data_IF_475166139992
#
_entry.id   IF_475166139992
#
_cell.length_a   1.000
_cell.length_b   1.000
_cell.length_c   1.000
_cell.angle_alpha   90.00
_cell.angle_beta   90.00
_cell.angle_gamma   90.00
#
_symmetry.space_group_name_H-M   'P 1'
#
loop_
_entity.id
_entity.type
_entity.pdbx_description
1 polymer ?
#
# COMPACT_ATOMS: atom_id res chain seq x y z
N UNK A 1 12.74 28.26 -16.77
CA UNK A 1 13.76 27.91 -15.99
C UNK A 1 12.76 27.23 -14.81
N UNK A 2 12.17 26.13 -15.00
CA UNK A 2 11.32 25.78 -14.20
C UNK A 2 11.41 24.26 -13.71
N UNK A 3 11.25 23.69 -15.26
CA UNK A 3 11.18 21.90 -15.25
C UNK A 3 12.60 21.44 -14.62
N UNK A 4 13.42 21.97 -14.33
CA UNK A 4 14.60 21.21 -14.10
C UNK A 4 14.90 20.96 -12.51
N UNK A 5 13.54 22.09 -11.81
CA UNK A 5 14.22 22.38 -9.98
C UNK A 5 12.75 21.04 -9.91
N UNK A 6 11.70 21.10 -10.75
CA UNK A 6 11.09 20.22 -9.98
C UNK A 6 11.16 19.03 -10.54
N UNK A 7 11.85 18.64 -11.58
CA UNK A 7 12.08 16.86 -11.40
C UNK A 7 13.22 16.86 -10.52
N UNK A 8 14.00 17.85 -9.43
CA UNK A 8 14.66 17.27 -8.55
C UNK A 8 14.42 17.80 -7.26
N UNK A 9 13.41 18.00 -7.04
CA UNK A 9 11.99 17.64 -6.28
C UNK A 9 11.48 16.47 -5.57
N UNK A 10 10.85 16.41 -6.66
CA UNK A 10 10.17 14.55 -7.17
C UNK A 10 10.86 13.37 -6.85
N UNK A 11 12.61 13.82 -7.97
CA UNK A 11 13.36 13.31 -7.20
C UNK A 11 13.81 12.52 -5.76
N UNK A 12 13.89 13.71 -4.93
CA UNK A 12 14.38 14.04 -3.71
C UNK A 12 13.53 13.47 -2.83
N UNK A 13 11.73 12.92 -3.36
CA UNK A 13 10.84 12.41 -2.86
C UNK A 13 10.75 11.35 -3.02
N UNK A 14 11.13 10.63 -3.90
CA UNK A 14 10.89 9.23 -4.71
C UNK A 14 12.26 8.59 -3.45
N UNK A 15 12.78 9.31 -3.49
CA UNK A 15 14.12 9.01 -2.70
C UNK A 15 13.72 8.90 -0.97
N UNK A 16 13.11 9.58 -0.59
CA UNK A 16 12.22 9.69 0.98
C UNK A 16 12.08 8.17 1.28
N UNK A 17 12.27 8.14 2.51
CA UNK A 17 12.51 6.67 2.93
C UNK A 17 11.01 6.43 3.38
N UNK A 18 9.98 7.09 3.44
CA UNK A 18 8.53 7.13 3.11
C UNK A 18 8.03 6.09 1.79
N UNK A 19 8.29 6.40 0.84
CA UNK A 19 8.23 5.85 -0.25
C UNK A 19 8.94 4.50 -0.59
N UNK A 20 10.11 4.53 -0.01
CA UNK A 20 11.38 3.19 -0.46
C UNK A 20 10.14 2.01 -0.31
N UNK A 21 10.57 0.83 -1.68
CA UNK A 21 10.12 0.05 -1.75
C UNK A 21 9.19 0.01 -2.70
N UNK A 22 8.62 1.06 -3.02
CA UNK A 22 7.23 1.13 -4.33
C UNK A 22 7.73 1.14 -5.46
N UNK A 23 9.12 0.86 -5.81
CA UNK A 23 9.98 0.16 -7.00
C UNK A 23 9.44 -0.65 -7.61
N UNK A 24 8.47 -0.37 -8.73
CA UNK A 24 8.03 -1.36 -9.87
C UNK A 24 9.35 -1.94 -10.57
N UNK A 25 9.67 -3.14 -10.99
CA UNK A 25 10.20 -3.28 -11.57
C UNK A 25 9.49 -2.72 -12.90
N UNK A 26 9.29 -1.85 -13.36
CA UNK A 26 8.73 -1.52 -14.67
C UNK A 26 9.85 -0.88 -15.26
N UNK A 27 9.37 -0.87 -16.49
CA UNK A 27 10.36 -0.11 -17.55
C UNK A 27 10.98 1.17 -16.87
N UNK A 28 11.37 1.71 -17.72
CA UNK A 28 12.59 3.64 -17.76
C UNK A 28 11.38 4.24 -17.27
N UNK A 29 11.65 4.91 -16.44
CA UNK A 29 10.48 6.37 -16.83
C UNK A 29 9.95 6.96 -17.77
N UNK A 30 11.08 7.32 -18.85
CA UNK A 30 10.54 7.59 -19.82
C UNK A 30 9.93 6.79 -20.72
N UNK A 31 10.06 5.35 -20.89
CA UNK A 31 8.76 4.53 -21.61
C UNK A 31 7.39 4.82 -21.19
N UNK A 32 6.91 5.49 -20.06
CA UNK A 32 5.70 5.85 -19.59
C UNK A 32 5.42 6.85 -20.22
N UNK A 33 5.93 8.03 -21.39
CA UNK A 33 5.77 9.05 -22.22
C UNK A 33 4.67 8.95 -22.89
N UNK A 34 3.62 9.68 -23.06
CA UNK A 34 2.42 9.67 -23.73
C UNK A 34 1.60 8.61 -23.36
N UNK A 35 2.00 8.16 -22.24
CA UNK A 35 0.78 6.72 -21.57
C UNK A 35 -0.40 8.19 -20.85
N UNK A 36 -1.24 7.60 -20.30
CA UNK A 36 -2.59 8.21 -19.62
C UNK A 36 -1.96 8.51 -18.13
N UNK A 37 -1.19 7.95 -17.68
CA UNK A 37 -0.32 7.92 -16.47
C UNK A 37 0.77 8.84 -16.65
N UNK A 38 1.30 9.16 -17.49
CA UNK A 38 2.60 10.26 -17.79
C UNK A 38 1.39 12.07 -18.13
N UNK A 39 0.40 12.02 -18.50
CA UNK A 39 -0.60 12.86 -18.47
C UNK A 39 -1.16 13.35 -17.27
N UNK A 40 -1.38 12.09 -16.60
CA UNK A 40 -1.78 12.23 -15.01
C UNK A 40 -0.61 12.93 -13.98
N UNK A 41 0.42 12.57 -14.30
CA UNK A 41 1.43 12.99 -13.58
C UNK A 41 1.60 13.98 -13.92
N UNK A 42 1.69 14.50 -15.21
CA UNK A 42 2.16 16.37 -15.70
C UNK A 42 0.90 17.22 -14.70
N UNK A 43 0.02 16.67 -15.33
CA UNK A 43 -1.67 17.36 -14.21
C UNK A 43 -1.34 17.62 -12.87
N UNK A 44 -0.45 16.85 -12.05
CA UNK A 44 -0.35 16.87 -10.89
C UNK A 44 0.63 17.30 -10.38
N UNK A 45 1.62 17.43 -11.39
CA UNK A 45 3.21 18.72 -11.35
C UNK A 45 2.81 20.03 -11.50
N UNK A 46 1.80 20.10 -12.59
CA UNK A 46 1.26 21.57 -13.11
C UNK A 46 0.21 22.25 -11.90
N UNK A 47 -0.52 21.57 -11.01
CA UNK A 47 -1.55 22.13 -10.03
C UNK A 47 -0.14 22.60 -9.02
N UNK A 48 -0.23 23.93 -8.18
CA UNK A 48 0.60 23.79 -7.37
C UNK A 48 -0.08 23.32 -6.25
N UNK A 49 0.42 22.53 -5.36
CA UNK A 49 0.86 22.17 -3.88
C UNK A 49 -0.05 20.60 -3.90
N UNK A 50 -0.96 20.15 -5.16
CA UNK A 50 -1.36 18.90 -5.57
C UNK A 50 -0.44 17.93 -5.34
N UNK A 51 0.78 18.03 -6.05
CA UNK A 51 2.15 17.04 -5.85
C UNK A 51 2.40 16.65 -4.40
N UNK A 52 2.34 18.13 -3.44
CA UNK A 52 3.06 17.69 -2.60
C UNK A 52 1.66 17.36 -1.43
N UNK A 53 0.64 17.65 -1.99
CA UNK A 53 -0.53 16.61 -1.30
C UNK A 53 -0.71 15.16 -1.01
N UNK A 54 -0.57 14.93 -2.20
CA UNK A 54 -0.25 13.54 -2.56
C UNK A 54 0.91 12.76 -2.16
N UNK A 55 2.22 13.56 -2.22
CA UNK A 55 3.38 12.85 -2.20
C UNK A 55 3.59 12.83 -0.44
N UNK A 56 2.73 13.65 0.45
CA UNK A 56 2.50 13.90 1.76
C UNK A 56 1.37 12.69 2.12
N UNK A 57 0.79 12.15 1.68
CA UNK A 57 -0.27 11.36 2.31
C UNK A 57 0.45 9.89 3.10
N UNK A 58 -0.01 9.64 3.99
CA UNK A 58 0.24 8.60 5.32
C UNK A 58 0.11 7.20 4.46
N UNK A 59 0.81 6.39 4.69
CA UNK A 59 0.25 4.79 3.96
C UNK A 59 -0.18 4.26 5.56
N UNK A 60 -0.24 4.75 7.01
CA UNK A 60 -1.68 4.21 7.77
C UNK A 60 -1.29 5.43 8.46
N UNK A 61 -2.16 5.46 9.39
CA UNK A 61 -2.95 6.16 10.81
C UNK A 61 -3.44 5.47 12.08
N UNK A 62 -2.98 5.45 12.68
CA UNK A 62 -3.47 4.99 14.15
C UNK A 62 -4.82 6.10 14.37
N UNK A 63 -5.59 5.73 14.84
CA UNK A 63 -6.96 6.42 15.12
C UNK A 63 -6.62 7.11 17.06
N UNK A 64 -7.36 7.88 17.02
CA UNK A 64 -6.99 9.07 18.47
C UNK A 64 -7.55 8.24 19.20
N UNK A 65 -7.27 8.28 20.56
CA UNK A 65 -7.57 7.49 21.18
C UNK A 65 -7.17 5.80 21.61
N UNK A 66 -6.43 5.31 20.15
CA UNK A 66 -5.62 4.11 20.18
C UNK A 66 -7.15 2.57 19.72
N UNK A 67 -6.35 1.16 19.78
CA UNK A 67 -7.14 0.50 19.49
C UNK A 67 -7.50 0.69 18.10
N UNK A 68 -7.14 1.09 17.35
CA UNK A 68 -7.59 0.93 15.73
C UNK A 68 -6.45 1.71 15.06
N UNK A 69 -6.11 1.02 13.47
CA UNK A 69 -5.52 1.87 12.52
C UNK A 69 -6.09 1.74 10.93
N UNK A 70 -6.19 2.64 10.49
CA UNK A 70 -6.04 2.77 9.18
C UNK A 70 -5.09 2.67 7.91
N UNK A 71 -5.58 1.57 7.25
CA UNK A 71 -4.86 1.30 5.96
C UNK A 71 -5.62 1.52 4.79
N UNK A 72 -4.40 1.68 3.51
CA UNK A 72 -5.50 1.25 2.34
C UNK A 72 -5.83 0.05 1.84
N UNK A 73 -5.01 -1.43 1.64
CA UNK A 73 -5.18 -2.83 1.65
C UNK A 73 -5.37 -3.44 2.64
N UNK A 74 -4.37 -3.40 3.76
CA UNK A 74 -3.77 -4.58 4.77
C UNK A 74 -2.75 -4.28 5.24
N UNK A 75 -2.59 -5.51 6.53
CA UNK A 75 -0.95 -5.42 7.11
C UNK A 75 -0.72 -7.03 6.74
N UNK A 76 0.47 -7.68 6.95
CA UNK A 76 1.01 -8.70 7.02
C UNK A 76 1.21 -8.95 9.33
N UNK A 77 0.08 -9.96 9.54
CA UNK A 77 0.36 -10.33 10.70
C UNK A 77 1.55 -10.45 10.94
N UNK A 78 2.09 -10.09 11.97
CA UNK A 78 3.27 -9.95 12.95
C UNK A 78 4.22 -9.23 12.29
N UNK A 79 4.46 -8.57 11.64
CA UNK A 79 4.95 -7.27 11.02
C UNK A 79 4.75 -6.03 11.59
N UNK A 80 5.45 -5.55 12.14
CA UNK A 80 5.58 -4.02 12.09
C UNK A 80 5.06 -2.94 11.09
N UNK A 81 4.09 -2.32 10.74
CA UNK A 81 3.57 -1.29 9.95
C UNK A 81 5.22 -0.34 9.42
N UNK A 82 5.76 0.12 10.17
CA UNK A 82 6.91 0.19 9.88
C UNK A 82 7.91 -0.12 8.81
N UNK A 83 7.93 -1.61 9.30
CA UNK A 83 9.00 -2.82 8.12
C UNK A 83 8.11 -2.88 7.11
N UNK A 84 6.59 -2.87 6.87
CA UNK A 84 5.91 -3.05 5.43
C UNK A 84 6.43 -2.02 4.21
N UNK A 85 6.40 -2.53 3.16
CA UNK A 85 6.64 -1.66 2.07
C UNK A 85 5.16 -0.68 1.70
N UNK A 86 5.32 0.03 1.02
CA UNK A 86 4.10 1.02 0.99
C UNK A 86 3.30 0.01 -0.26
N UNK A 87 4.39 -0.78 -1.02
CA UNK A 87 3.49 -1.80 -1.98
C UNK A 87 2.65 -2.72 -1.44
N UNK A 88 3.13 -3.31 -0.04
CA UNK A 88 2.43 -4.38 0.77
C UNK A 88 1.18 -3.61 1.38
N UNK A 89 0.76 -2.27 1.98
CA UNK A 89 -0.01 -1.51 2.18
C UNK A 89 -0.66 -0.70 1.27
N UNK A 90 -0.62 -0.86 0.00
CA UNK A 90 -1.53 -0.16 -0.55
C UNK A 90 -2.14 -1.19 -2.16
N UNK A 91 -1.21 -2.33 -2.11
CA UNK A 91 -1.48 -3.45 -3.05
C UNK A 91 -2.09 -5.12 -2.61
N UNK A 92 -1.97 -5.25 -0.94
CA UNK A 92 -2.19 -6.75 -0.86
C UNK A 92 -3.76 -7.07 -0.73
N UNK A 93 -4.21 -8.04 -1.70
CA UNK A 93 -5.24 -8.74 -1.26
C UNK A 93 -5.36 -10.44 -0.15
N UNK A 94 -3.98 -10.66 -0.45
CA UNK A 94 -3.62 -11.87 -0.16
C UNK A 94 -2.30 -11.95 0.60
N UNK A 95 -2.08 -13.04 1.74
CA UNK A 95 -0.71 -13.77 2.11
C UNK A 95 -0.47 -14.92 1.89
N UNK A 96 0.74 -15.16 0.97
CA UNK A 96 1.48 -15.98 1.07
C UNK A 96 2.45 -16.78 2.84
N UNK A 97 2.42 -18.28 3.21
CA UNK A 97 3.28 -18.55 4.13
C UNK A 97 4.30 -19.27 3.34
N UNK A 98 5.77 -19.18 3.99
CA UNK A 98 7.13 -19.54 3.31
C UNK A 98 6.90 -20.67 4.38
N UNK A 99 7.89 -22.06 4.23
CA UNK A 99 8.12 -22.73 4.92
C UNK A 99 8.49 -22.77 5.63
N UNK A 100 9.61 -21.77 6.63
CA UNK A 100 10.10 -20.99 7.44
C UNK A 100 8.80 -20.67 8.67
N UNK A 101 7.67 -20.53 7.79
CA UNK A 101 6.16 -20.03 8.30
C UNK A 101 6.03 -18.31 8.30
N UNK A 102 7.08 -17.91 7.42
CA UNK A 102 7.16 -16.38 7.42
C UNK A 102 5.98 -16.11 6.64
N UNK A 103 5.24 -14.65 6.66
CA UNK A 103 4.05 -14.36 5.75
C UNK A 103 4.63 -13.29 5.16
N UNK A 104 4.11 -13.23 3.60
CA UNK A 104 4.47 -12.17 2.60
C UNK A 104 3.20 -11.49 1.64
N UNK A 105 2.91 -10.38 1.74
CA UNK A 105 1.97 -9.29 1.12
C UNK A 105 1.98 -10.30 -0.44
N UNK A 106 1.05 -10.91 -1.04
CA UNK A 106 0.69 -10.93 -2.31
C UNK A 106 -0.57 -10.34 -2.67
N UNK A 107 -0.36 -9.08 -3.98
CA UNK A 107 -1.90 -8.58 -4.53
C UNK A 107 -2.39 -9.52 -5.49
N UNK A 108 -2.36 -10.65 -5.31
CA UNK A 108 -3.20 -11.95 -6.28
C UNK A 108 -4.14 -11.71 -5.13
N UNK A 109 -5.24 -11.86 -5.37
CA UNK A 109 -6.51 -12.56 -4.83
C UNK A 109 -5.95 -14.01 -4.93
N UNK A 110 -6.59 -14.36 -3.20
CA UNK A 110 -6.42 -15.91 -3.04
C UNK A 110 -7.33 -17.05 -3.64
N UNK A 111 -8.33 -16.26 -4.77
CA UNK A 111 -9.13 -16.92 -5.69
C UNK A 111 -8.67 -17.07 -7.12
N UNK A 112 -7.69 -16.27 -7.13
CA UNK A 112 -7.14 -16.19 -8.82
C UNK A 112 -6.91 -17.49 -9.50
N UNK A 113 -6.71 -17.52 -10.09
CA UNK A 113 -6.65 -19.26 -11.05
C UNK A 113 -4.84 -19.37 -11.04
N UNK A 114 -4.17 -17.92 -10.89
CA UNK A 114 -2.64 -17.63 -10.16
C UNK A 114 -2.37 -17.57 -8.98
N UNK A 115 -3.53 -17.90 -7.83
CA UNK A 115 -2.92 -18.08 -6.91
C UNK A 115 -2.16 -19.66 -6.59
N UNK A 116 -1.28 -19.34 -5.70
CA UNK A 116 -0.88 -20.61 -4.94
C UNK A 116 -1.16 -21.20 -3.99
N UNK A 117 -0.56 -22.51 -3.64
CA UNK A 117 -1.14 -23.53 -2.72
C UNK A 117 -0.73 -22.59 -1.36
N UNK A 118 -1.56 -22.31 -0.50
CA UNK A 118 -1.03 -21.53 0.91
C UNK A 118 -1.30 -20.16 0.47
N UNK A 119 -2.23 -19.65 -0.35
CA UNK A 119 -2.57 -17.92 -0.24
C UNK A 119 -3.66 -18.25 0.59
N UNK A 120 -3.70 -17.22 1.50
CA UNK A 120 -4.54 -16.66 1.97
C UNK A 120 -5.49 -15.28 2.57
N UNK A 121 -6.57 -15.03 2.86
CA UNK A 121 -7.00 -13.68 2.91
C UNK A 121 -5.94 -13.11 4.44
N UNK A 122 -5.71 -12.03 4.23
CA UNK A 122 -4.69 -12.02 5.66
C UNK A 122 -5.97 -11.31 6.48
N UNK A 123 -6.82 -11.06 6.65
CA UNK A 123 -7.98 -11.23 7.73
C UNK A 123 -7.94 -12.13 8.40
N UNK A 124 -7.71 -13.26 7.84
CA UNK A 124 -7.74 -15.09 8.53
C UNK A 124 -6.55 -14.99 9.71
N UNK A 125 -5.96 -14.59 9.34
CA UNK A 125 -4.89 -14.67 10.40
C UNK A 125 -4.66 -13.23 11.24
N UNK A 126 -5.26 -12.73 11.12
CA UNK A 126 -5.33 -11.23 12.24
C UNK A 126 -6.00 -11.40 13.46
N UNK A 127 -5.38 -11.43 14.43
CA UNK A 127 -5.52 -11.55 15.65
C UNK A 127 -5.45 -10.25 16.88
N UNK A 128 -5.07 -8.73 16.03
CA UNK A 128 -5.26 -7.91 17.10
C UNK A 128 -3.77 -7.72 17.55
N UNK A 129 -3.82 -6.58 18.59
CA UNK A 129 -4.95 -6.12 19.12
C UNK A 129 -5.48 -5.13 18.85
N UNK A 130 -4.65 -4.38 17.63
CA UNK A 130 -5.66 -3.50 17.03
C UNK A 130 -6.71 -3.62 15.86
N UNK A 131 -7.91 -3.00 16.04
CA UNK A 131 -8.77 -3.06 14.70
C UNK A 131 -8.29 -2.18 13.78
N UNK A 132 -7.98 -3.02 12.59
CA UNK A 132 -7.66 -2.57 11.49
C UNK A 132 -8.44 -2.36 10.31
N UNK A 133 -8.76 -1.08 9.51
CA UNK A 133 -9.67 -0.71 8.84
C UNK A 133 -8.91 -0.43 7.98
N UNK A 134 -9.86 -0.90 6.81
CA UNK A 134 -9.31 -0.99 5.39
C UNK A 134 -10.36 -1.31 4.37
N UNK A 135 -9.56 -0.81 2.87
CA UNK A 135 -10.32 -1.24 2.12
C UNK A 135 -9.50 -2.13 0.32
N UNK A 136 -9.53 -1.92 -0.27
CA UNK A 136 -8.44 -1.95 -1.48
C UNK A 136 -9.62 -2.71 -2.29
N UNK A 137 -9.88 -4.24 -1.75
CA UNK A 137 -10.30 -5.06 -2.45
C UNK A 137 -11.70 -5.53 -2.46
N UNK A 138 -12.11 -4.90 -3.00
CA UNK A 138 -13.90 -4.94 -3.62
C UNK A 138 -14.30 -6.02 -4.35
N UNK A 139 -13.67 -6.85 -4.85
CA UNK A 139 -14.06 -8.18 -5.07
C UNK A 139 -15.06 -9.07 -3.90
N UNK A 140 -13.98 -9.00 -2.76
CA UNK A 140 -14.52 -9.73 -1.67
C UNK A 140 -16.04 -8.73 -0.77
N UNK A 141 -16.24 -7.70 -1.43
CA UNK A 141 -17.40 -6.41 -0.63
C UNK A 141 -17.03 -6.24 0.80
N UNK A 142 -17.79 -6.53 1.53
CA UNK A 142 -17.59 -5.55 3.03
C UNK A 142 -17.47 -6.79 3.77
N UNK A 143 -16.18 -6.92 4.63
CA UNK A 143 -15.82 -7.64 5.52
C UNK A 143 -15.79 -7.05 6.71
N UNK A 144 -16.41 -7.96 7.60
CA UNK A 144 -16.38 -7.74 9.10
C UNK A 144 -15.50 -8.98 9.85
N UNK A 145 -14.45 -8.48 10.09
CA UNK A 145 -14.11 -9.53 11.63
C UNK A 145 -14.61 -9.72 12.92
N UNK A 146 -14.43 -10.63 13.20
CA UNK A 146 -14.70 -10.57 15.05
C UNK A 146 -14.00 -8.83 15.91
N UNK A 147 -14.94 -8.43 16.18
CA UNK A 147 -14.03 -7.49 17.01
C UNK A 147 -13.41 -8.27 18.04
N UNK A 148 -12.32 -7.61 18.26
CA UNK A 148 -11.88 -7.85 19.75
C UNK A 148 -12.77 -6.94 20.74
N UNK A 149 -13.32 -7.80 21.45
CA UNK A 149 -14.66 -6.92 22.42
C UNK A 149 -14.45 -6.20 23.13
N UNK A 150 -15.00 -4.77 23.27
CA UNK A 150 -14.96 -4.06 24.35
C UNK A 150 -15.90 -5.03 25.54
N UNK A 151 -15.36 -4.92 26.89
CA UNK A 151 -15.61 -4.80 27.91
C UNK A 151 -16.95 -3.69 28.29
#
# INVERSE_FOLDING_TARGET
MGAGAESSRIASLLESEHWRGTRFESAPIESLRGSEHWGLAEGLLAEEGLWEYVAGMKLYQHVEGGGAVVVHAGVIPGTPLSDMTPRDITTMRSVSQSEDGSLTASALNHRSPAAEGGMRPWTDLWIGPETVIYGHDASTGLNIGPRLGGA
#
